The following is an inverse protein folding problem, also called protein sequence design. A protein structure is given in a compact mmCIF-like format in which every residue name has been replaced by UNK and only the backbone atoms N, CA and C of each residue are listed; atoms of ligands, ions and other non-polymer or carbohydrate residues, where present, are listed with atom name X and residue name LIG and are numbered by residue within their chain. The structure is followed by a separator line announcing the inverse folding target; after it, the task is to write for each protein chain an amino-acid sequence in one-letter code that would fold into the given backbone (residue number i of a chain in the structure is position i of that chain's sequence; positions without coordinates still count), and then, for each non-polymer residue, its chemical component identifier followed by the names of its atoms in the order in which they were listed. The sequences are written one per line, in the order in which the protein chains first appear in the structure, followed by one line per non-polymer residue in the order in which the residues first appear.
data_IF_482896457521
#
_entry.id   IF_482896457521
#
_cell.length_a   1.000
_cell.length_b   1.000
_cell.length_c   1.000
_cell.angle_alpha   90.00
_cell.angle_beta   90.00
_cell.angle_gamma   90.00
#
_symmetry.space_group_name_H-M   'P 1'
#
loop_
_entity.id
_entity.type
_entity.pdbx_description
1 polymer ?
#
# COMPACT_ATOMS: atom_id res chain seq x y z
N UNK A 1 30.36 32.27 -33.66
CA UNK A 1 28.96 32.08 -33.87
C UNK A 1 28.94 30.35 -33.66
N UNK A 2 29.66 29.55 -34.28
CA UNK A 2 29.27 27.79 -34.22
C UNK A 2 29.32 27.35 -32.81
N UNK A 3 29.95 27.70 -32.14
CA UNK A 3 30.59 27.35 -30.36
C UNK A 3 29.12 27.94 -29.83
N UNK A 4 28.52 28.66 -30.29
CA UNK A 4 27.30 29.44 -28.90
C UNK A 4 25.84 28.10 -29.11
N UNK A 5 26.56 27.90 -30.46
CA UNK A 5 25.49 26.91 -31.10
C UNK A 5 25.28 25.80 -30.23
N UNK A 6 26.50 24.98 -30.55
CA UNK A 6 26.54 23.83 -29.62
C UNK A 6 26.13 24.25 -28.09
N UNK A 7 26.32 24.85 -27.69
CA UNK A 7 25.88 25.14 -25.85
C UNK A 7 24.97 25.57 -25.95
N UNK A 8 24.04 25.90 -26.94
CA UNK A 8 22.65 26.09 -26.35
C UNK A 8 21.71 24.88 -26.91
N UNK A 9 22.37 24.03 -27.89
CA UNK A 9 21.85 22.72 -28.43
C UNK A 9 21.94 21.99 -27.05
N UNK A 10 23.18 21.69 -26.65
CA UNK A 10 23.35 20.78 -25.26
C UNK A 10 22.60 21.36 -23.85
N UNK A 11 22.37 22.09 -23.84
CA UNK A 11 21.60 22.82 -22.95
C UNK A 11 19.97 22.75 -22.73
N UNK A 12 19.98 22.55 -24.10
CA UNK A 12 18.21 22.19 -24.44
C UNK A 12 18.01 20.86 -24.34
N UNK A 13 18.91 20.05 -24.76
CA UNK A 13 19.32 18.40 -24.49
C UNK A 13 18.82 18.19 -23.03
N UNK A 14 19.89 18.70 -22.32
CA UNK A 14 19.86 18.94 -20.56
C UNK A 14 18.53 18.98 -19.82
N UNK A 15 17.86 19.91 -20.66
CA UNK A 15 16.43 20.46 -20.07
C UNK A 15 15.64 19.34 -19.97
N UNK A 16 15.60 18.92 -21.16
CA UNK A 16 14.73 18.25 -21.69
C UNK A 16 14.57 16.72 -20.72
N UNK A 17 15.98 16.31 -20.12
CA UNK A 17 16.87 14.85 -19.66
C UNK A 17 16.11 15.53 -18.23
N UNK A 18 15.98 16.24 -17.19
CA UNK A 18 15.29 16.80 -16.43
C UNK A 18 13.31 16.84 -16.40
N UNK A 19 13.17 16.83 -17.40
CA UNK A 19 11.57 16.49 -17.41
C UNK A 19 11.13 15.31 -17.38
N UNK A 20 12.02 14.44 -17.19
CA UNK A 20 11.38 12.58 -17.84
C UNK A 20 11.98 12.42 -16.10
N UNK A 21 12.62 12.85 -15.12
CA UNK A 21 13.20 12.41 -14.08
C UNK A 21 12.31 12.27 -13.25
N UNK A 22 11.12 13.69 -13.25
CA UNK A 22 10.18 13.88 -12.32
C UNK A 22 8.79 13.50 -12.88
N UNK A 23 8.52 12.50 -13.83
CA UNK A 23 7.55 11.64 -14.47
C UNK A 23 7.54 10.51 -13.72
N UNK A 24 9.16 10.06 -13.93
CA UNK A 24 9.56 8.26 -13.39
C UNK A 24 9.06 8.61 -11.57
N UNK A 25 9.66 9.51 -11.09
CA UNK A 25 9.00 9.62 -9.23
C UNK A 25 7.84 9.11 -9.00
N UNK A 26 6.74 9.66 -10.07
CA UNK A 26 5.26 9.75 -9.94
C UNK A 26 4.94 8.36 -10.23
N UNK A 27 5.57 7.64 -11.19
CA UNK A 27 4.78 6.48 -11.64
C UNK A 27 5.59 5.08 -10.83
N UNK A 28 7.01 5.47 -9.68
CA UNK A 28 7.53 4.28 -8.90
C UNK A 28 6.55 4.67 -7.73
N UNK A 29 5.91 5.64 -7.50
CA UNK A 29 5.33 5.95 -6.02
C UNK A 29 3.64 5.27 -6.57
N UNK A 30 3.02 5.55 -7.29
CA UNK A 30 1.62 4.40 -7.93
C UNK A 30 1.87 2.98 -8.33
N UNK A 31 3.43 2.57 -8.51
CA UNK A 31 3.54 1.09 -8.53
C UNK A 31 4.44 0.51 -7.26
N UNK A 32 4.44 1.34 -6.55
CA UNK A 32 5.09 1.08 -5.29
C UNK A 32 3.46 -0.18 -4.69
N UNK A 33 3.84 -1.46 -3.90
CA UNK A 33 3.02 -1.95 -3.56
C UNK A 33 3.02 -1.82 -2.06
N UNK A 34 2.14 -1.34 -1.42
CA UNK A 34 1.91 -1.30 0.15
C UNK A 34 1.61 -2.50 0.53
N UNK A 35 1.82 -2.97 1.82
CA UNK A 35 1.76 -4.59 2.49
C UNK A 35 0.27 -3.79 3.71
N UNK A 36 -0.71 -4.30 2.81
CA UNK A 36 -1.97 -3.71 3.50
C UNK A 36 -2.60 -5.15 3.95
N UNK A 37 -3.27 -4.86 5.47
CA UNK A 37 -4.19 -6.18 5.58
C UNK A 37 -4.63 -6.29 6.81
N UNK A 38 -4.24 -8.03 7.25
CA UNK A 38 -4.44 -8.77 8.40
C UNK A 38 -3.06 -8.09 9.10
N UNK A 39 -2.97 -8.30 10.42
CA UNK A 39 -1.58 -8.02 11.36
C UNK A 39 -0.96 -9.20 11.32
N UNK A 40 -1.75 -10.21 11.07
CA UNK A 40 -0.35 -11.32 10.46
C UNK A 40 0.11 -11.28 9.17
N UNK A 41 -0.81 -11.02 8.17
CA UNK A 41 -0.04 -10.98 6.91
C UNK A 41 0.84 -9.83 6.56
N UNK A 42 0.45 -8.51 7.38
CA UNK A 42 1.87 -7.48 7.51
C UNK A 42 2.92 -7.57 8.30
N UNK A 43 2.56 -8.47 9.48
CA UNK A 43 3.55 -9.08 10.45
C UNK A 43 4.59 -9.67 9.83
N UNK A 44 3.99 -10.97 8.54
CA UNK A 44 4.91 -11.45 8.05
C UNK A 44 5.47 -11.30 6.48
N UNK A 45 5.44 -9.59 6.35
CA UNK A 45 6.01 -9.34 5.21
C UNK A 45 5.03 -9.87 4.21
N UNK A 46 3.95 -10.09 4.03
CA UNK A 46 3.19 -10.97 2.46
C UNK A 46 3.28 -12.23 2.29
N UNK A 47 4.29 -12.36 3.22
CA UNK A 47 5.14 -14.31 3.34
C UNK A 47 3.25 -15.51 3.16
N UNK A 48 2.44 -14.74 3.53
CA UNK A 48 1.31 -15.47 3.76
C UNK A 48 0.50 -16.15 2.28
N UNK A 49 0.91 -14.74 1.28
CA UNK A 49 0.38 -15.36 -0.36
C UNK A 49 0.61 -16.47 -0.85
N UNK A 50 2.12 -17.46 0.47
CA UNK A 50 2.47 -18.60 -0.25
C UNK A 50 1.90 -19.57 0.56
N UNK A 51 1.59 -19.35 1.77
CA UNK A 51 1.16 -20.59 3.26
C UNK A 51 -0.32 -20.24 2.21
N UNK A 52 -0.94 -19.23 2.57
CA UNK A 52 -2.65 -19.17 2.67
C UNK A 52 -3.29 -19.37 4.29
N UNK A 53 -4.41 -19.03 3.76
CA UNK A 53 -5.55 -19.22 5.02
C UNK A 53 -5.35 -17.84 5.41
N UNK A 54 -5.30 -16.62 4.93
CA UNK A 54 -5.32 -15.65 5.52
C UNK A 54 -6.14 -14.90 4.41
N UNK A 55 -7.51 -14.07 4.85
CA UNK A 55 -8.35 -13.24 3.60
C UNK A 55 -7.67 -12.18 2.90
N UNK A 56 -6.37 -11.12 3.46
CA UNK A 56 -5.54 -10.45 2.71
C UNK A 56 -4.45 -11.23 1.74
N UNK A 57 -4.41 -12.57 2.06
CA UNK A 57 -3.74 -13.35 0.76
C UNK A 57 -3.92 -13.46 -0.24
N UNK A 58 -5.75 -13.95 -0.14
CA UNK A 58 -6.47 -14.10 -1.00
C UNK A 58 -6.10 -13.08 -2.37
N UNK A 59 -6.19 -11.68 -2.25
CA UNK A 59 -6.26 -11.06 -3.55
C UNK A 59 -4.78 -11.66 -4.58
N UNK A 60 -3.70 -11.90 -3.63
CA UNK A 60 -2.35 -12.28 -4.48
C UNK A 60 -2.57 -13.86 -4.89
N UNK A 61 -3.31 -14.30 -4.18
CA UNK A 61 -3.48 -16.10 -4.45
C UNK A 61 -4.81 -16.48 -3.33
N UNK A 62 -5.74 -16.41 -4.93
CA UNK A 62 -7.24 -16.97 -4.72
C UNK A 62 -6.73 -18.29 -4.10
N UNK A 63 -6.00 -19.31 -4.24
CA UNK A 63 -6.16 -20.53 -3.80
C UNK A 63 -6.07 -20.67 -2.34
N UNK A 64 -5.30 -19.49 -1.91
CA UNK A 64 -5.50 -19.78 -0.49
C UNK A 64 -6.73 -20.01 0.46
N UNK A 65 -8.11 -19.53 -0.58
CA UNK A 65 -9.36 -19.63 0.06
C UNK A 65 -9.51 -20.90 0.04
N UNK A 66 -8.89 -21.95 -0.39
CA UNK A 66 -9.25 -23.42 -0.10
C UNK A 66 -8.33 -23.87 0.83
N UNK A 67 -8.09 -23.49 1.75
CA UNK A 67 -7.34 -23.74 3.02
C UNK A 67 -8.65 -23.58 4.13
N UNK A 68 -9.76 -22.55 4.36
CA UNK A 68 -10.25 -22.94 4.90
C UNK A 68 -11.62 -23.92 5.18
N UNK A 69 -11.71 -24.40 5.86
CA UNK A 69 -12.75 -25.78 6.53
C UNK A 69 -13.70 -24.74 7.38
N UNK A 70 -13.99 -23.70 8.07
CA UNK A 70 -14.96 -23.55 8.72
C UNK A 70 -15.19 -21.54 8.29
N UNK A 71 -15.98 -21.05 8.46
CA UNK A 71 -16.66 -20.02 8.20
C UNK A 71 -16.07 -18.94 9.01
N UNK A 72 -15.36 -17.86 8.53
CA UNK A 72 -15.21 -16.79 9.76
C UNK A 72 -15.61 -15.67 9.38
N UNK A 73 -15.52 -14.53 10.60
CA UNK A 73 -15.73 -13.31 9.62
C UNK A 73 -14.24 -12.61 10.62
N UNK A 74 -13.77 -11.49 9.83
CA UNK A 74 -12.47 -11.14 10.09
C UNK A 74 -12.35 -9.38 10.20
N UNK A 75 -12.33 -8.64 11.06
CA UNK A 75 -12.35 -7.17 10.84
C UNK A 75 -10.71 -6.59 11.26
N UNK A 76 -10.18 -6.00 10.66
CA UNK A 76 -8.85 -5.33 11.04
C UNK A 76 -9.04 -3.89 11.35
N UNK A 77 -8.23 -3.60 12.84
CA UNK A 77 -8.45 -2.19 12.81
C UNK A 77 -6.45 -2.11 12.73
N UNK A 78 -6.13 -0.99 12.33
CA UNK A 78 -4.96 -0.05 12.27
C UNK A 78 -4.76 1.52 12.59
N UNK A 79 -3.75 1.47 13.64
CA UNK A 79 -3.47 2.51 13.99
C UNK A 79 -2.08 2.76 13.72
N UNK A 80 -2.32 3.94 12.51
CA UNK A 80 -0.91 4.98 11.93
C UNK A 80 -0.31 5.87 12.91
N UNK A 81 1.04 5.91 13.73
CA UNK A 81 1.38 6.78 14.13
C UNK A 81 2.50 7.72 13.26
N UNK A 82 2.02 9.00 12.75
CA UNK A 82 3.15 9.59 12.00
C UNK A 82 3.97 10.59 12.78
N UNK A 83 5.24 10.32 13.04
CA UNK A 83 6.28 11.38 13.56
C UNK A 83 6.79 12.53 12.45
N UNK A 84 6.73 13.59 12.49
CA UNK A 84 7.92 14.21 11.50
C UNK A 84 8.61 15.00 12.36
N UNK A 85 9.72 15.04 12.71
CA UNK A 85 10.76 15.87 13.04
C UNK A 85 11.02 17.14 11.88
N UNK A 86 11.28 18.08 12.41
CA UNK A 86 11.79 19.10 12.01
C UNK A 86 13.29 19.58 11.95
N UNK A 87 14.36 20.08 11.04
CA UNK A 87 15.45 19.72 10.74
C UNK A 87 16.02 20.98 11.42
N UNK A 88 15.52 22.21 11.80
CA UNK A 88 15.52 23.25 12.10
C UNK A 88 15.26 23.34 13.20
N UNK A 89 13.98 23.19 13.98
CA UNK A 89 13.35 23.62 15.16
C UNK A 89 13.25 21.64 15.85
N UNK A 90 13.46 21.55 17.52
CA UNK A 90 13.74 20.12 17.80
C UNK A 90 12.07 19.87 17.71
N UNK A 91 10.92 20.35 17.04
CA UNK A 91 9.53 20.36 17.46
C UNK A 91 9.23 18.96 16.84
N UNK A 92 8.37 18.38 17.65
CA UNK A 92 7.89 16.46 16.96
C UNK A 92 6.37 17.29 16.44
N UNK A 93 5.99 16.74 15.43
CA UNK A 93 4.51 16.86 15.09
C UNK A 93 4.35 15.10 15.46
N UNK A 94 3.31 14.80 15.87
CA UNK A 94 2.66 13.79 16.07
C UNK A 94 1.22 13.48 15.47
N UNK A 95 0.97 12.87 14.90
CA UNK A 95 -0.45 12.50 14.07
C UNK A 95 -0.67 11.06 14.33
N UNK A 96 -2.17 11.27 15.23
CA UNK A 96 -2.16 9.38 15.55
C UNK A 96 -3.77 8.99 14.48
N UNK A 97 -3.98 8.37 13.35
CA UNK A 97 -5.06 7.81 12.43
C UNK A 97 -5.57 6.34 12.53
N UNK A 98 -6.83 6.22 12.96
CA UNK A 98 -7.16 5.23 13.20
C UNK A 98 -7.71 4.95 11.57
N UNK A 99 -7.70 3.59 11.33
CA UNK A 99 -8.23 3.10 9.99
C UNK A 99 -9.24 1.90 10.05
N UNK A 100 -9.87 1.46 9.17
CA UNK A 100 -9.90 0.08 8.61
C UNK A 100 -9.65 -0.44 7.42
N UNK A 101 -8.70 -1.47 7.69
CA UNK A 101 -7.96 -1.55 6.24
C UNK A 101 -8.98 -2.95 6.01
N UNK A 102 -9.41 -3.49 6.56
CA UNK A 102 -9.98 -4.76 6.08
C UNK A 102 -11.21 -5.53 6.66
N UNK A 103 -12.19 -5.89 6.13
CA UNK A 103 -13.37 -6.56 6.51
C UNK A 103 -13.50 -7.61 5.67
N UNK A 104 -13.38 -8.86 6.13
CA UNK A 104 -13.87 -10.03 5.43
C UNK A 104 -14.94 -10.68 6.12
N UNK A 105 -15.82 -11.40 4.98
CA UNK A 105 -17.02 -12.88 5.91
C UNK A 105 -16.29 -14.19 4.69
N UNK A 106 -15.77 -15.37 5.07
CA UNK A 106 -15.68 -16.52 4.14
C UNK A 106 -16.50 -17.68 5.14
N UNK A 107 -17.03 -17.62 4.19
CA UNK A 107 -17.80 -18.97 3.95
C UNK A 107 -17.46 -20.20 3.38
N UNK A 108 -17.45 -21.31 4.30
CA UNK A 108 -16.89 -22.48 4.02
C UNK A 108 -17.72 -23.89 4.23
N UNK A 109 -17.98 -24.17 3.79
CA UNK A 109 -18.93 -25.54 3.54
C UNK A 109 -18.55 -27.13 2.91
N UNK A 110 -18.64 -28.08 3.91
CA UNK A 110 -18.44 -29.24 2.85
C UNK A 110 -18.45 -30.49 3.96
N UNK A 111 -18.41 -31.62 3.01
CA UNK A 111 -18.45 -33.02 3.57
C UNK A 111 -17.04 -33.82 3.51
N UNK A 112 -16.04 -33.70 5.17
CA UNK A 112 -14.50 -34.19 4.71
C UNK A 112 -14.98 -35.67 4.81
N UNK A 113 -16.20 -36.91 4.83
CA UNK A 113 -16.57 -37.99 4.59
C UNK A 113 -16.69 -38.11 2.92
N UNK A 114 -16.46 -37.22 2.57
CA UNK A 114 -16.63 -37.64 0.61
C UNK A 114 -15.55 -37.64 0.27
N UNK A 115 -15.19 -38.67 -0.37
CA UNK A 115 -13.86 -38.60 -0.67
C UNK A 115 -13.98 -38.99 -2.66
N UNK A 116 -14.97 -38.53 -3.25
CA UNK A 116 -14.31 -38.11 -4.73
C UNK A 116 -15.43 -36.77 -5.11
N UNK A 117 -14.57 -35.73 -5.56
CA UNK A 117 -15.59 -34.73 -6.48
C UNK A 117 -15.08 -33.87 -5.54
N UNK A 118 -15.98 -32.64 -5.22
CA UNK A 118 -16.28 -31.61 -4.68
C UNK A 118 -16.07 -31.66 -3.65
N UNK A 119 -15.40 -31.38 -2.17
CA UNK A 119 -15.03 -31.98 -1.12
C UNK A 119 -15.38 -30.73 -0.04
N UNK A 120 -14.91 -29.70 -0.36
CA UNK A 120 -14.89 -28.41 -0.10
C UNK A 120 -15.80 -27.10 -0.41
N UNK A 121 -16.34 -26.18 -0.78
CA UNK A 121 -16.54 -24.99 -1.08
C UNK A 121 -16.31 -23.98 -0.34
N UNK A 122 -15.55 -22.74 -0.34
CA UNK A 122 -15.54 -22.05 0.01
C UNK A 122 -15.39 -20.49 -1.06
N UNK A 123 -16.67 -19.53 -0.17
CA UNK A 123 -16.84 -18.42 -0.86
C UNK A 123 -16.12 -17.11 -0.05
N UNK A 124 -15.77 -16.23 -0.17
CA UNK A 124 -15.28 -15.03 0.17
C UNK A 124 -16.08 -13.53 -0.16
N UNK A 125 -16.02 -12.64 0.81
CA UNK A 125 -16.36 -11.59 0.03
C UNK A 125 -15.44 -10.70 1.01
N UNK A 126 -14.98 -9.80 0.89
CA UNK A 126 -13.84 -8.70 1.31
C UNK A 126 -13.57 -7.48 0.77
N UNK A 127 -13.87 -6.32 1.58
CA UNK A 127 -13.08 -5.25 1.07
C UNK A 127 -11.81 -4.88 2.18
N UNK A 128 -10.85 -4.32 1.04
CA UNK A 128 -9.52 -4.10 1.64
C UNK A 128 -9.01 -3.20 0.68
N UNK A 129 -8.44 -2.37 1.81
CA UNK A 129 -7.71 -0.70 0.87
C UNK A 129 -6.50 -1.34 0.63
N UNK A 130 -6.14 -1.18 -0.67
CA UNK A 130 -4.68 -1.48 -1.39
C UNK A 130 -3.75 -0.38 -1.15
N UNK A 131 -4.12 0.38 -0.74
CA UNK A 131 -2.82 1.53 -0.83
C UNK A 131 -3.41 2.72 -0.08
N UNK A 132 -2.65 3.26 0.57
CA UNK A 132 -2.67 4.58 1.47
C UNK A 132 -1.80 5.51 0.89
N UNK A 133 -2.44 6.57 0.76
CA UNK A 133 -1.92 7.90 -0.43
C UNK A 133 -1.79 9.17 0.97
N UNK A 134 -2.86 8.65 2.03
CA UNK A 134 -2.93 10.23 3.11
C UNK A 134 -1.36 10.12 3.09
N UNK A 135 -0.26 11.53 2.79
CA UNK A 135 0.72 11.39 3.10
C UNK A 135 0.85 13.64 3.84
N UNK A 136 1.37 13.58 5.03
CA UNK A 136 1.60 15.02 5.19
C UNK A 136 2.76 15.46 5.18
N UNK A 137 3.12 16.75 4.94
CA UNK A 137 4.25 17.28 4.75
C UNK A 137 4.29 18.47 5.56
N UNK A 138 4.99 18.83 6.48
CA UNK A 138 4.96 20.13 7.61
C UNK A 138 6.20 20.64 6.42
N UNK A 139 5.74 21.63 5.93
CA UNK A 139 7.11 22.97 5.14
C UNK A 139 6.86 24.25 5.95
N UNK A 140 7.19 24.78 7.06
CA UNK A 140 7.66 25.78 7.37
C UNK A 140 8.69 27.00 6.28
N UNK A 141 8.11 27.89 5.91
CA UNK A 141 9.30 28.73 4.72
C UNK A 141 9.27 30.22 5.92
N UNK A 142 9.93 30.99 5.51
CA UNK A 142 10.61 32.40 6.10
C UNK A 142 9.29 33.05 5.71
N UNK A 143 8.35 33.19 5.91
CA UNK A 143 7.29 33.72 6.08
C UNK A 143 6.06 33.37 5.17
N UNK A 144 5.77 32.79 5.47
CA UNK A 144 3.90 31.93 5.00
C UNK A 144 4.04 30.78 5.54
N UNK A 145 3.48 30.40 6.69
CA UNK A 145 3.31 28.40 6.71
C UNK A 145 1.70 28.63 6.04
N UNK A 146 2.43 27.87 4.94
CA UNK A 146 1.01 27.06 4.60
C UNK A 146 0.91 25.52 4.33
N UNK A 147 0.40 25.36 4.90
CA UNK A 147 -0.62 23.45 5.30
C UNK A 147 -0.92 23.68 4.47
N UNK A 148 -0.11 22.26 3.09
CA UNK A 148 -1.13 21.90 2.25
C UNK A 148 -1.03 20.52 2.65
N UNK A 149 -2.86 20.05 2.49
CA UNK A 149 -3.26 18.70 2.83
C UNK A 149 -2.88 18.49 1.33
N UNK A 150 -2.33 17.25 1.29
CA UNK A 150 -2.93 16.80 -0.32
C UNK A 150 -3.05 15.00 0.49
#
# INVERSE_FOLDING_TARGET
MKRATYILSFCFWLSLLNCQLSAAQDVQRFSERQIIGTARYVGMGGAMTAIGGDPSAVIDNPAGLGLYRRSEVMLTLDETIDQTTQLESEDIYQRARLALPQVSAIWAWGNPNKQRGMIYNNFMFSIQRLANFNRNVVVEGAGMGMVETI
#
